data_IF_540949168992
#
_entry.id   IF_540949168992
#
_cell.length_a   1.000
_cell.length_b   1.000
_cell.length_c   1.000
_cell.angle_alpha   90.00
_cell.angle_beta   90.00
_cell.angle_gamma   90.00
#
_symmetry.space_group_name_H-M   'P 1'
#
loop_
_entity.id
_entity.type
_entity.pdbx_description
1 polymer ?
#
# COMPACT_ATOMS: atom_id res chain seq x y z
N UNK A 1 -1.21 30.31 4.71
CA UNK A 1 -2.37 29.12 5.36
C UNK A 1 -1.87 27.83 5.44
N UNK A 2 -1.52 26.93 6.34
CA UNK A 2 -1.33 25.73 6.41
C UNK A 2 -1.83 25.06 5.19
N UNK A 3 -1.07 23.66 4.73
CA UNK A 3 -1.21 23.03 4.20
C UNK A 3 -1.82 21.73 4.36
N UNK A 4 -2.88 21.27 3.37
CA UNK A 4 -3.48 20.12 4.08
C UNK A 4 -2.09 19.16 4.09
N UNK A 5 -2.29 17.71 5.12
CA UNK A 5 -1.33 16.52 5.55
C UNK A 5 -1.92 15.54 4.14
N UNK A 6 -0.89 15.52 3.84
CA UNK A 6 -1.19 14.42 2.43
C UNK A 6 -0.17 12.81 2.55
N UNK A 7 -1.40 12.10 2.66
CA UNK A 7 -0.87 10.57 3.06
C UNK A 7 -1.43 9.80 1.91
N UNK A 8 -0.20 8.95 1.85
CA UNK A 8 -0.03 8.09 0.28
C UNK A 8 -0.31 6.61 0.86
N UNK A 9 -1.16 5.54 0.98
CA UNK A 9 -1.48 4.35 1.11
C UNK A 9 -1.33 3.56 0.39
N UNK A 10 -0.08 2.40 0.45
CA UNK A 10 0.15 1.29 -0.51
C UNK A 10 -0.13 -0.26 0.20
N UNK A 11 -1.00 -0.35 -0.96
CA UNK A 11 -1.58 -2.08 -0.46
C UNK A 11 -0.71 -3.14 -1.23
N UNK A 12 -0.42 -4.26 -0.38
CA UNK A 12 0.27 -5.47 -0.74
C UNK A 12 0.25 -5.55 -2.11
N UNK A 13 0.73 -6.53 -3.04
CA UNK A 13 0.30 -6.84 -4.46
C UNK A 13 1.62 -7.38 -5.37
N UNK A 14 2.91 -7.62 -4.70
CA UNK A 14 3.74 -8.54 -5.14
C UNK A 14 4.05 -7.30 -6.48
N UNK A 15 4.00 -7.88 -7.91
CA UNK A 15 4.35 -7.15 -9.28
C UNK A 15 3.10 -6.20 -9.32
N UNK A 16 1.99 -6.50 -9.10
CA UNK A 16 0.94 -5.53 -8.94
C UNK A 16 1.65 -3.74 -8.29
N UNK A 17 2.38 -4.07 -7.47
CA UNK A 17 3.28 -2.70 -7.49
C UNK A 17 3.71 -1.87 -8.41
N UNK A 18 3.82 -2.07 -8.61
CA UNK A 18 4.52 -1.67 -10.32
C UNK A 18 3.27 -0.09 -10.72
N UNK A 19 2.17 -0.29 -10.61
CA UNK A 19 0.99 0.35 -10.49
C UNK A 19 1.08 1.64 -9.53
N UNK A 20 1.92 1.36 -8.35
CA UNK A 20 1.83 2.64 -7.09
C UNK A 20 3.41 3.44 -7.84
N UNK A 21 3.83 2.62 -8.66
CA UNK A 21 4.77 4.02 -9.31
C UNK A 21 4.50 4.71 -9.97
N UNK A 22 3.64 4.50 -10.85
CA UNK A 22 3.21 5.35 -11.86
C UNK A 22 2.19 6.23 -10.82
N UNK A 23 1.23 6.07 -10.16
CA UNK A 23 0.60 6.64 -9.56
C UNK A 23 1.44 8.02 -8.81
N UNK A 24 2.62 7.15 -7.91
CA UNK A 24 3.26 8.10 -7.41
C UNK A 24 4.32 9.26 -8.32
N UNK A 25 4.27 8.52 -9.11
CA UNK A 25 4.84 9.96 -10.57
C UNK A 25 3.77 10.79 -11.00
N UNK A 26 2.34 10.28 -11.04
CA UNK A 26 1.79 11.40 -11.26
C UNK A 26 1.36 12.52 -9.96
N UNK A 27 1.61 11.92 -9.08
CA UNK A 27 1.50 12.55 -7.68
C UNK A 27 2.81 13.74 -8.04
N UNK A 28 3.80 13.31 -8.02
CA UNK A 28 5.11 14.45 -7.66
C UNK A 28 5.12 14.99 -8.47
N UNK A 29 4.41 15.26 -10.26
CA UNK A 29 3.90 15.64 -11.26
C UNK A 29 3.07 16.95 -11.31
N UNK A 30 2.18 16.77 -10.21
CA UNK A 30 0.97 17.59 -9.48
C UNK A 30 1.62 18.51 -8.65
N UNK A 31 2.95 18.08 -7.65
CA UNK A 31 3.41 18.98 -7.08
C UNK A 31 2.70 18.53 -5.79
N UNK A 32 2.00 17.21 -5.90
CA UNK A 32 1.81 16.40 -4.41
C UNK A 32 2.56 15.98 -3.83
N UNK A 33 3.50 16.07 -2.62
CA UNK A 33 4.45 15.54 -2.01
C UNK A 33 3.57 15.10 -0.69
N UNK A 34 3.84 13.34 -0.33
CA UNK A 34 3.17 12.92 0.48
C UNK A 34 3.78 13.52 1.78
N UNK A 35 3.52 13.67 3.14
CA UNK A 35 4.03 13.76 4.00
C UNK A 35 4.25 12.41 5.03
N UNK A 36 3.08 11.18 4.95
CA UNK A 36 3.59 10.12 5.00
C UNK A 36 2.82 9.20 4.25
N UNK A 37 3.91 7.80 4.45
CA UNK A 37 3.57 6.95 3.74
C UNK A 37 3.59 5.79 4.40
N UNK A 38 2.20 4.81 3.78
CA UNK A 38 1.97 3.75 4.82
C UNK A 38 1.96 2.44 3.99
N UNK A 39 1.97 1.71 4.25
CA UNK A 39 2.62 0.22 3.01
C UNK A 39 2.63 -0.86 4.30
N UNK A 40 2.11 -1.62 2.91
CA UNK A 40 2.37 -3.14 3.00
C UNK A 40 3.12 -3.90 2.18
N UNK A 41 3.92 -5.78 2.14
CA UNK A 41 4.82 -5.55 1.58
C UNK A 41 4.95 -5.12 0.16
N UNK A 42 4.55 -5.30 -0.94
CA UNK A 42 5.37 -4.41 -2.05
C UNK A 42 5.03 -2.71 -1.64
N UNK A 43 3.79 -2.73 -0.85
CA UNK A 43 3.34 -0.82 -0.25
C UNK A 43 4.49 -0.69 0.11
N UNK A 44 5.29 -1.27 1.43
CA UNK A 44 5.93 -1.13 2.37
C UNK A 44 7.51 -0.88 1.85
N UNK A 45 7.30 -1.75 0.72
CA UNK A 45 8.92 -1.57 0.01
C UNK A 45 9.12 -0.29 -0.65
N UNK A 46 7.73 -0.03 -2.10
CA UNK A 46 7.72 1.08 -2.67
C UNK A 46 7.68 2.37 -1.41
N UNK A 47 7.21 2.13 -0.50
CA UNK A 47 6.54 3.17 0.61
C UNK A 47 8.70 3.66 1.49
N UNK A 48 9.64 2.77 1.65
CA UNK A 48 10.49 3.17 1.64
C UNK A 48 11.22 3.46 0.82
N UNK A 49 11.14 3.52 -0.40
CA UNK A 49 12.16 3.63 -1.59
C UNK A 49 11.44 5.07 -1.87
N UNK A 50 10.29 5.45 -1.31
CA UNK A 50 9.68 7.54 -1.42
C UNK A 50 10.74 8.01 -0.42
N UNK A 51 10.59 7.37 0.74
CA UNK A 51 10.64 7.92 2.01
C UNK A 51 11.89 7.78 2.19
N UNK A 52 13.16 6.91 2.20
CA UNK A 52 14.08 6.73 2.64
C UNK A 52 14.95 7.63 1.12
N UNK A 53 15.24 8.79 1.93
CA UNK A 53 16.69 9.67 0.97
C UNK A 53 15.98 11.00 0.85
N UNK A 54 16.62 11.82 -0.31
CA UNK A 54 16.02 13.15 -0.71
C UNK A 54 14.86 12.63 -1.26
N UNK A 55 13.82 13.45 -1.49
CA UNK A 55 12.49 13.62 -2.31
C UNK A 55 12.74 13.52 -3.79
N UNK A 56 13.53 14.32 -4.25
CA UNK A 56 13.96 14.77 -5.72
C UNK A 56 14.54 14.09 -6.28
N UNK A 57 14.82 12.51 -5.84
CA UNK A 57 15.65 11.70 -6.15
C UNK A 57 14.28 10.34 -5.60
N UNK A 58 13.42 10.03 -5.11
CA UNK A 58 12.43 9.26 -5.13
C UNK A 58 11.85 8.19 -6.43
N UNK A 59 11.47 8.87 -7.12
CA UNK A 59 11.08 8.46 -8.39
C UNK A 59 12.65 7.58 -8.99
N UNK A 60 13.31 8.18 -9.18
CA UNK A 60 14.64 7.44 -9.49
C UNK A 60 15.16 5.69 -8.51
N UNK A 61 15.11 5.90 -7.40
CA UNK A 61 15.51 5.23 -6.64
C UNK A 61 13.78 3.87 -6.85
N UNK A 62 13.04 3.89 -7.09
CA UNK A 62 11.91 3.62 -7.67
C UNK A 62 12.34 2.81 -8.63
N UNK A 63 12.50 3.69 -9.78
CA UNK A 63 13.17 3.22 -11.53
C UNK A 63 14.00 2.30 -11.11
N UNK A 64 15.17 2.53 -10.18
CA UNK A 64 16.03 1.52 -10.27
C UNK A 64 15.65 0.37 -9.39
N UNK A 65 14.43 0.64 -8.61
CA UNK A 65 13.93 -0.92 -7.83
C UNK A 65 13.62 -2.28 -9.27
N UNK A 66 12.47 -0.97 -10.11
CA UNK A 66 11.81 -1.74 -11.03
C UNK A 66 12.17 -2.54 -11.68
N UNK A 67 13.17 -1.89 -12.02
CA UNK A 67 14.11 -2.24 -13.41
C UNK A 67 14.89 -3.34 -13.29
N UNK A 68 15.95 -3.05 -12.06
CA UNK A 68 16.39 -4.59 -11.53
C UNK A 68 15.72 -5.59 -10.69
N UNK A 69 14.42 -5.44 -10.84
CA UNK A 69 14.08 -6.67 -10.66
C UNK A 69 12.97 -7.39 -11.85
N UNK A 70 13.02 -6.47 -12.52
CA UNK A 70 12.13 -6.74 -14.24
C UNK A 70 12.86 -8.12 -14.44
N UNK A 71 12.02 -8.99 -15.19
CA UNK A 71 12.79 -10.13 -15.69
C UNK A 71 12.93 -9.61 -16.89
N UNK A 72 13.88 -9.74 -17.71
CA UNK A 72 14.45 -9.74 -19.46
C UNK A 72 13.41 -9.88 -20.23
N UNK A 73 12.74 -9.19 -21.38
CA UNK A 73 11.97 -9.37 -21.72
C UNK A 73 11.55 -8.03 -22.74
N UNK A 74 11.33 -8.24 -23.87
CA UNK A 74 10.91 -7.06 -25.18
C UNK A 74 9.52 -7.27 -25.68
N UNK A 75 9.01 -6.12 -25.61
CA UNK A 75 7.86 -6.24 -25.91
C UNK A 75 7.81 -6.33 -27.23
N UNK A 76 7.00 -6.66 -28.67
CA UNK A 76 6.77 -6.78 -29.96
C UNK A 76 5.26 -6.79 -30.70
N UNK A 77 4.27 -6.60 -29.07
CA UNK A 77 2.64 -6.22 -29.54
C UNK A 77 1.97 -7.38 -28.82
N UNK A 78 0.58 -7.76 -28.45
CA UNK A 78 -0.08 -8.23 -27.65
C UNK A 78 0.15 -9.24 -27.42
N UNK A 79 0.29 -10.26 -28.25
CA UNK A 79 0.81 -11.40 -28.27
C UNK A 79 2.12 -12.18 -27.58
N UNK A 80 3.17 -10.96 -27.89
CA UNK A 80 4.57 -11.37 -27.32
C UNK A 80 4.41 -10.91 -26.08
N UNK A 81 3.58 -10.13 -25.72
CA UNK A 81 3.68 -9.79 -24.18
C UNK A 81 2.76 -10.78 -23.50
N UNK A 82 1.86 -11.30 -23.88
CA UNK A 82 1.45 -12.63 -23.25
C UNK A 82 2.23 -13.80 -23.16
N UNK A 83 3.28 -14.47 -23.83
CA UNK A 83 4.29 -14.83 -24.01
C UNK A 83 5.30 -14.94 -22.94
N UNK A 84 5.60 -13.29 -23.21
CA UNK A 84 6.50 -12.91 -21.55
C UNK A 84 5.81 -13.03 -20.38
N UNK A 85 4.95 -12.51 -20.75
CA UNK A 85 4.02 -12.62 -18.98
C UNK A 85 4.01 -13.94 -18.34
N UNK A 86 3.96 -15.16 -19.25
CA UNK A 86 3.92 -16.44 -18.97
C UNK A 86 5.29 -16.66 -19.02
N UNK A 87 6.48 -16.39 -19.26
CA UNK A 87 7.43 -16.94 -19.05
C UNK A 87 8.28 -16.50 -17.78
N UNK A 88 8.07 -15.46 -17.50
CA UNK A 88 8.11 -14.30 -16.76
C UNK A 88 7.58 -15.03 -15.44
N UNK A 89 6.66 -15.37 -14.78
CA UNK A 89 5.57 -16.20 -13.95
C UNK A 89 6.39 -17.49 -13.79
N UNK A 90 6.68 -18.50 -14.91
CA UNK A 90 7.65 -19.37 -14.68
C UNK A 90 8.98 -19.64 -14.19
N UNK A 91 9.75 -18.64 -15.03
CA UNK A 91 10.99 -17.73 -13.89
C UNK A 91 10.79 -17.82 -12.75
N UNK A 92 9.86 -16.87 -12.86
CA UNK A 92 9.79 -16.23 -10.84
C UNK A 92 9.68 -17.11 -10.04
N UNK A 93 8.41 -18.74 -10.11
CA UNK A 93 8.55 -19.88 -9.54
C UNK A 93 10.14 -20.41 -9.40
N UNK A 94 11.01 -20.70 -10.69
CA UNK A 94 11.14 -21.80 -10.76
C UNK A 94 12.91 -21.59 -10.49
N UNK A 95 13.52 -20.16 -10.81
CA UNK A 95 14.48 -19.24 -10.47
C UNK A 95 14.64 -18.33 -9.63
N UNK A 96 13.27 -17.51 -9.28
CA UNK A 96 13.40 -16.41 -8.50
C UNK A 96 13.20 -15.42 -9.40
N UNK A 97 13.40 -14.20 -8.57
CA UNK A 97 13.33 -12.44 -9.44
C UNK A 97 14.52 -12.20 -9.02
N UNK A 98 15.38 -11.66 -10.07
CA UNK A 98 16.65 -10.97 -9.38
C UNK A 98 16.66 -10.04 -8.27
N UNK A 99 17.48 -9.75 -7.85
CA UNK A 99 17.90 -8.63 -6.59
C UNK A 99 16.84 -8.59 -6.09
N UNK A 100 16.01 -9.87 -5.85
CA UNK A 100 14.41 -10.04 -5.22
C UNK A 100 14.77 -10.69 -4.26
N UNK A 101 14.38 -11.98 -4.60
CA UNK A 101 14.10 -13.68 -4.45
C UNK A 101 14.80 -14.40 -5.03
N UNK A 102 15.63 -15.53 -4.52
CA UNK A 102 15.71 -16.80 -5.36
C UNK A 102 15.37 -18.57 -4.82
N UNK A 103 14.95 -19.21 -5.09
CA UNK A 103 14.35 -20.79 -4.84
C UNK A 103 15.51 -21.34 -3.84
N UNK A 104 15.10 -21.74 -2.99
CA UNK A 104 16.19 -22.47 -1.86
C UNK A 104 16.33 -23.72 -2.52
N UNK A 105 17.72 -24.53 -2.39
CA UNK A 105 17.60 -25.76 -2.92
C UNK A 105 16.71 -27.28 -2.55
N UNK A 106 16.61 -27.62 -3.09
CA UNK A 106 15.59 -28.97 -2.86
C UNK A 106 15.94 -29.52 -1.08
N UNK A 107 17.18 -30.03 -0.99
CA UNK A 107 18.07 -30.07 -0.13
C UNK A 107 17.21 -29.36 1.33
N UNK A 108 17.13 -28.46 1.02
CA UNK A 108 17.36 -26.98 2.06
C UNK A 108 16.09 -26.70 2.32
N UNK A 109 15.01 -27.60 2.03
CA UNK A 109 13.64 -27.13 2.06
C UNK A 109 13.25 -28.28 3.33
N UNK A 110 12.38 -27.55 4.24
CA UNK A 110 12.41 -28.07 5.64
C UNK A 110 11.33 -29.19 5.37
N UNK A 111 10.53 -29.01 4.51
CA UNK A 111 9.92 -30.49 4.09
C UNK A 111 10.71 -31.87 3.48
N UNK A 112 11.90 -31.46 3.20
CA UNK A 112 13.01 -32.86 3.02
C UNK A 112 13.56 -32.84 3.72
N UNK A 113 13.87 -32.14 5.02
CA UNK A 113 15.00 -31.94 6.19
C UNK A 113 14.57 -32.11 7.42
N UNK A 114 14.88 -33.50 7.77
CA UNK A 114 14.31 -33.46 9.34
C UNK A 114 14.25 -32.79 10.22
N UNK A 115 15.56 -31.73 10.17
CA UNK A 115 15.84 -30.74 11.34
C UNK A 115 15.91 -29.37 10.32
N UNK A 116 14.76 -29.41 9.39
CA UNK A 116 14.80 -27.90 8.55
C UNK A 116 14.36 -26.57 9.46
N UNK A 117 15.15 -25.48 9.61
CA UNK A 117 15.27 -24.77 10.29
C UNK A 117 14.09 -23.38 9.77
N UNK A 118 14.45 -23.12 8.53
CA UNK A 118 13.45 -21.99 8.11
C UNK A 118 12.20 -22.42 7.43
N UNK A 119 11.51 -21.70 7.30
CA UNK A 119 9.70 -22.01 6.97
C UNK A 119 9.59 -21.50 5.63
N UNK A 120 10.12 -21.46 4.52
CA UNK A 120 10.32 -20.84 3.00
C UNK A 120 10.80 -21.37 1.66
N UNK A 121 10.01 -21.18 0.64
CA UNK A 121 10.94 -21.50 -0.17
C UNK A 121 11.60 -20.88 -0.95
N UNK A 122 11.67 -19.68 -0.29
CA UNK A 122 12.32 -18.61 -1.21
C UNK A 122 13.80 -17.97 -0.34
N UNK A 123 14.94 -17.69 -0.55
CA UNK A 123 15.84 -16.68 -0.25
C UNK A 123 15.27 -15.31 -0.79
N UNK A 124 15.48 -14.53 0.37
CA UNK A 124 15.17 -13.12 0.06
C UNK A 124 16.47 -12.18 0.59
N UNK A 125 17.83 -13.03 0.54
CA UNK A 125 18.43 -12.38 0.90
C UNK A 125 19.53 -11.18 -0.24
N UNK A 126 19.04 -11.09 -1.45
CA UNK A 126 19.29 -10.44 -1.88
C UNK A 126 18.62 -8.98 -2.38
N UNK A 127 17.15 -9.18 -1.52
CA UNK A 127 16.31 -7.96 -1.74
C UNK A 127 17.00 -6.96 -0.37
N UNK A 128 17.46 -7.86 0.54
CA UNK A 128 18.38 -6.98 1.74
C UNK A 128 19.08 -6.20 1.28
N UNK A 129 20.10 -6.78 0.53
CA UNK A 129 21.16 -6.38 -0.65
C UNK A 129 20.54 -4.67 -1.50
N UNK A 130 19.21 -5.14 -1.93
CA UNK A 130 19.20 -3.91 -2.82
C UNK A 130 18.43 -3.15 -1.65
N UNK A 131 17.54 -3.24 -0.96
CA UNK A 131 17.13 -2.66 -0.29
C UNK A 131 18.21 -1.45 0.86
N UNK A 132 19.48 -2.01 1.55
CA UNK A 132 20.53 -1.37 1.85
C UNK A 132 21.39 -0.48 0.83
N UNK A 133 21.36 -0.58 -0.52
CA UNK A 133 21.74 0.37 -1.48
C UNK A 133 20.90 1.20 -2.01
N UNK A 134 19.57 1.01 -2.05
CA UNK A 134 18.71 2.30 -2.86
C UNK A 134 17.99 2.80 -1.77
N UNK A 135 17.91 2.37 -0.28
CA UNK A 135 17.18 3.07 1.22
C UNK A 135 17.99 3.73 1.94
N UNK A 136 18.19 5.08 2.31
CA UNK A 136 18.92 5.70 3.63
C UNK A 136 18.05 5.73 4.56
N UNK A 137 18.52 4.62 5.49
CA UNK A 137 17.66 4.24 6.63
C UNK A 137 17.78 4.92 7.64
N UNK A 138 19.09 5.60 7.60
CA UNK A 138 19.79 6.42 8.36
C UNK A 138 18.83 8.01 8.34
N UNK A 139 18.74 8.32 6.86
CA UNK A 139 17.69 9.24 6.67
C UNK A 139 16.21 9.09 7.24
N UNK A 140 15.73 8.49 7.25
CA UNK A 140 14.32 8.21 7.58
C UNK A 140 13.93 8.14 9.36
N UNK A 141 14.95 8.14 10.35
CA UNK A 141 14.55 8.17 11.63
C UNK A 141 15.13 9.59 12.10
N UNK A 142 15.60 10.63 11.16
CA UNK A 142 16.73 11.58 12.08
C UNK A 142 15.82 13.05 11.13
N UNK A 143 15.45 12.92 10.12
CA UNK A 143 14.49 14.39 10.03
C UNK A 143 13.43 14.71 10.47
N UNK A 144 13.59 15.75 10.92
CA UNK A 144 12.92 16.97 11.49
C UNK A 144 11.17 16.85 11.06
N UNK A 145 10.42 16.76 11.17
CA UNK A 145 8.29 16.81 10.73
C UNK A 145 9.02 17.87 9.62
N UNK A 146 9.86 18.52 9.10
CA UNK A 146 9.60 19.60 8.00
C UNK A 146 9.45 19.18 7.05
N UNK A 147 11.06 18.39 7.14
CA UNK A 147 11.92 18.04 5.94
C UNK A 147 11.62 16.59 5.10
N UNK A 148 11.40 15.38 5.98
CA UNK A 148 11.12 14.44 5.58
C UNK A 148 10.01 13.54 5.58
N UNK A 149 9.96 12.66 4.53
CA UNK A 149 8.30 11.87 4.79
C UNK A 149 8.00 10.35 5.74
N UNK A 150 7.31 10.49 6.99
CA UNK A 150 6.83 9.55 8.25
C UNK A 150 6.87 8.18 7.09
N UNK A 151 7.39 6.92 7.55
CA UNK A 151 6.93 5.85 6.65
C UNK A 151 6.55 4.92 7.59
N UNK A 152 4.91 3.94 7.54
CA UNK A 152 4.51 3.21 8.47
C UNK A 152 4.48 1.87 7.49
N UNK A 153 4.86 0.97 8.00
CA UNK A 153 5.11 -0.88 7.43
C UNK A 153 4.49 -1.61 8.61
N UNK A 154 3.44 -2.36 7.86
CA UNK A 154 2.17 -3.83 8.63
C UNK A 154 3.22 -4.62 8.55
N UNK A 155 3.02 -5.31 10.02
CA UNK A 155 3.53 -6.77 9.51
C UNK A 155 3.22 -7.66 10.76
N UNK A 156 2.78 -8.92 10.50
CA UNK A 156 2.43 -9.78 11.35
C UNK A 156 2.95 -10.61 12.52
N UNK A 157 3.03 -10.60 13.58
CA UNK A 157 3.89 -10.84 14.47
C UNK A 157 3.37 -12.20 14.78
N UNK A 158 4.26 -13.15 14.37
CA UNK A 158 4.05 -14.39 14.27
C UNK A 158 3.69 -15.70 15.40
N UNK A 159 4.67 -14.84 16.47
CA UNK A 159 3.73 -15.95 18.02
C UNK A 159 2.40 -15.15 18.61
N UNK A 160 2.26 -13.89 18.72
CA UNK A 160 1.25 -13.38 18.53
C UNK A 160 -0.59 -13.70 17.54
N UNK A 161 0.15 -13.79 16.65
CA UNK A 161 -0.92 -13.07 15.10
C UNK A 161 -1.30 -11.97 15.23
N UNK A 162 -0.41 -11.15 15.55
CA UNK A 162 -1.50 -9.67 16.00
C UNK A 162 -0.74 -8.54 15.01
N UNK A 163 -1.11 -7.81 14.22
CA UNK A 163 -0.49 -6.69 13.62
C UNK A 163 0.21 -5.93 14.03
N UNK A 164 1.27 -5.92 13.48
CA UNK A 164 2.20 -4.10 14.43
C UNK A 164 2.47 -3.38 12.98
N UNK A 165 2.18 -2.02 13.45
CA UNK A 165 3.34 -1.47 12.12
C UNK A 165 4.67 -0.80 12.99
N UNK A 166 5.53 -0.87 12.28
CA UNK A 166 6.56 -0.34 12.21
C UNK A 166 6.74 1.12 11.99
N UNK A 167 7.34 2.28 12.39
CA UNK A 167 6.68 3.74 12.44
C UNK A 167 7.83 4.68 12.32
N UNK A 168 8.36 5.23 11.20
CA UNK A 168 9.85 5.74 11.63
C UNK A 168 10.09 7.15 12.11
N UNK A 169 8.85 7.37 13.40
CA UNK A 169 8.13 8.57 14.25
C UNK A 169 8.55 7.77 15.73
N UNK A 170 8.92 6.44 15.64
CA UNK A 170 8.77 5.79 16.79
C UNK A 170 10.08 4.89 16.70
N UNK A 171 10.50 4.27 15.86
CA UNK A 171 11.23 2.79 15.43
C UNK A 171 12.32 3.74 13.84
N UNK A 172 13.75 3.09 14.56
CA UNK A 172 14.99 3.57 13.88
C UNK A 172 14.82 2.34 12.62
N UNK A 173 14.16 2.78 11.30
CA UNK A 173 13.54 1.44 10.55
C UNK A 173 14.85 0.91 9.75
N UNK A 174 14.94 -0.38 9.53
CA UNK A 174 16.04 -0.98 8.84
C UNK A 174 15.24 -1.84 7.63
N UNK A 175 16.27 -2.44 7.06
CA UNK A 175 15.64 -3.29 5.85
C UNK A 175 14.78 -4.57 6.65
N UNK A 176 15.48 -4.65 7.27
CA UNK A 176 14.43 -5.95 8.19
C UNK A 176 13.02 -5.58 8.27
N UNK A 177 12.39 -4.51 8.95
CA UNK A 177 11.30 -3.85 9.14
C UNK A 177 10.55 -4.30 7.44
N UNK A 178 11.34 -3.99 6.42
CA UNK A 178 10.47 -3.82 4.85
C UNK A 178 10.49 -5.13 4.64
N UNK A 179 11.00 -6.08 4.68
CA UNK A 179 11.40 -7.13 4.44
C UNK A 179 10.00 -8.27 5.52
N UNK A 180 10.02 -7.86 6.52
CA UNK A 180 9.21 -8.22 7.49
C UNK A 180 7.47 -8.47 6.60
N UNK A 181 7.44 -6.60 6.36
CA UNK A 181 6.15 -6.47 5.94
C UNK A 181 5.85 -7.56 4.43
N UNK A 182 7.17 -7.32 3.79
CA UNK A 182 7.05 -8.38 2.44
C UNK A 182 6.78 -9.96 2.52
N UNK A 183 7.23 -10.77 3.82
CA UNK A 183 7.31 -11.66 4.24
C UNK A 183 6.41 -12.77 4.35
N UNK A 184 5.97 -12.94 3.14
CA UNK A 184 4.73 -13.77 2.64
C UNK A 184 4.40 -15.52 2.35
N UNK A 185 3.58 -16.31 3.81
CA UNK A 185 4.12 -17.75 4.05
C UNK A 185 3.37 -18.05 2.87
N UNK A 186 3.69 -19.03 2.64
CA UNK A 186 4.70 -20.31 2.71
C UNK A 186 5.81 -20.16 1.56
N UNK A 187 5.73 -18.50 0.79
CA UNK A 187 6.93 -18.56 0.01
C UNK A 187 8.25 -17.67 0.78
N UNK A 188 8.43 -16.89 1.80
CA UNK A 188 8.89 -16.39 2.17
C UNK A 188 9.29 -17.16 3.52
N UNK A 189 9.98 -17.33 4.49
CA UNK A 189 10.63 -17.46 5.73
C UNK A 189 10.09 -16.30 6.52
N UNK A 190 9.76 -16.21 7.80
CA UNK A 190 9.38 -14.91 8.98
C UNK A 190 10.96 -14.63 9.16
N UNK A 191 10.83 -13.10 9.37
CA UNK A 191 11.74 -12.18 9.12
C UNK A 191 12.36 -12.23 10.49
N UNK A 192 12.82 -11.85 11.20
CA UNK A 192 13.07 -11.77 12.62
C UNK A 192 13.79 -9.91 12.87
N UNK A 193 12.66 -9.59 13.77
CA UNK A 193 12.78 -8.04 14.05
C UNK A 193 12.88 -7.96 15.60
N UNK A 194 14.13 -7.15 16.20
CA UNK A 194 13.98 -7.24 17.58
C UNK A 194 13.39 -8.60 18.71
N UNK A 195 14.08 -9.74 17.74
CA UNK A 195 13.82 -10.95 18.48
C UNK A 195 12.62 -11.58 18.56
N UNK A 196 11.74 -10.81 17.79
CA UNK A 196 10.33 -11.89 17.67
C UNK A 196 10.36 -12.00 16.11
N UNK A 197 9.27 -12.84 15.12
CA UNK A 197 9.44 -13.36 14.39
C UNK A 197 8.40 -12.69 13.89
N UNK A 198 8.53 -12.05 12.11
CA UNK A 198 7.43 -11.49 11.41
C UNK A 198 6.91 -12.03 10.30
N UNK A 199 5.62 -11.72 9.76
CA UNK A 199 5.08 -12.36 8.39
C UNK A 199 4.63 -10.98 7.80
N UNK A 200 3.90 -10.95 6.35
CA UNK A 200 4.04 -10.08 5.78
C UNK A 200 2.22 -9.69 6.60
N UNK A 201 2.31 -8.02 6.26
CA UNK A 201 1.08 -7.69 6.84
C UNK A 201 -0.50 -7.75 6.06
N UNK A 202 -0.27 -8.02 5.16
CA UNK A 202 -1.32 -8.17 4.38
C UNK A 202 -1.95 -9.43 4.76
N UNK A 203 -1.30 -10.78 5.53
CA UNK A 203 -2.28 -11.42 6.27
C UNK A 203 -3.66 -11.30 6.69
N UNK A 204 -3.31 -9.94 7.50
CA UNK A 204 -4.10 -9.04 8.70
C UNK A 204 -4.78 -7.89 7.98
N UNK A 205 -4.00 -7.40 7.39
CA UNK A 205 -4.53 -5.96 7.07
C UNK A 205 -3.99 -5.50 5.70
N UNK A 206 -4.53 -5.36 4.60
CA UNK A 206 -3.42 -5.45 3.13
C UNK A 206 -3.73 -3.63 3.01
N UNK A 207 -4.54 -3.09 3.12
CA UNK A 207 -4.69 -1.24 3.48
C UNK A 207 -4.96 -0.84 4.79
N UNK A 208 -3.95 -0.62 5.02
CA UNK A 208 -3.67 0.11 6.73
C UNK A 208 -4.54 1.30 6.73
N UNK A 209 -5.77 1.67 6.21
CA UNK A 209 -6.28 2.71 6.28
C UNK A 209 -7.19 3.01 7.79
N UNK A 210 -7.20 1.70 8.97
CA UNK A 210 -7.64 2.35 9.87
C UNK A 210 -6.05 2.42 10.91
N UNK A 211 -5.20 2.26 10.64
CA UNK A 211 -3.81 2.83 11.27
C UNK A 211 -3.87 4.03 11.00
N UNK A 212 -3.87 4.82 10.02
CA UNK A 212 -3.59 5.87 9.59
C UNK A 212 -4.66 7.11 10.20
N UNK A 213 -6.12 6.60 10.47
CA UNK A 213 -6.95 7.14 11.30
C UNK A 213 -6.92 7.13 12.74
N UNK A 214 -6.52 5.89 13.40
CA UNK A 214 -6.97 5.76 14.47
C UNK A 214 -5.07 6.40 15.37
N UNK A 215 -4.29 6.50 14.51
CA UNK A 215 -3.16 7.44 14.74
C UNK A 215 -3.50 9.10 14.77
N UNK A 216 -4.09 9.14 16.23
CA UNK A 216 -3.87 10.01 16.54
C UNK A 216 -2.92 11.45 15.93
N UNK A 217 -2.80 12.65 15.20
CA UNK A 217 -1.73 13.70 14.69
C UNK A 217 -2.14 14.41 16.31
N UNK A 218 -1.18 14.81 17.04
CA UNK A 218 -1.42 15.46 18.48
C UNK A 218 -1.08 16.87 17.69
N UNK A 219 -1.99 17.53 18.10
CA UNK A 219 -2.37 19.22 17.40
C UNK A 219 -2.06 19.78 16.13
N UNK A 220 -2.72 18.77 15.24
CA UNK A 220 -3.13 19.68 14.24
C UNK A 220 -4.37 19.72 13.85
N UNK A 221 -4.58 20.70 13.43
CA UNK A 221 -5.95 21.11 12.79
C UNK A 221 -5.89 20.70 11.15
N UNK A 222 -5.24 20.14 10.99
CA UNK A 222 -5.33 20.47 9.18
C UNK A 222 -5.44 19.26 8.68
N UNK A 223 -6.46 20.14 7.46
CA UNK A 223 -7.03 19.20 6.64
C UNK A 223 -6.36 17.62 5.67
N UNK A 224 -6.88 16.83 6.03
CA UNK A 224 -5.80 15.04 5.52
C UNK A 224 -6.04 14.82 4.30
N UNK A 225 -5.69 14.63 3.26
CA UNK A 225 -5.68 13.94 1.78
C UNK A 225 -4.93 12.93 1.91
N UNK A 226 -5.96 11.70 2.10
CA UNK A 226 -5.73 10.27 1.60
C UNK A 226 -5.39 10.11 0.35
N UNK A 227 -4.17 9.56 -0.35
CA UNK A 227 -4.49 8.70 -1.56
C UNK A 227 -4.13 7.22 -1.09
N UNK A 228 -5.45 6.63 -1.72
CA UNK A 228 -5.38 5.33 -1.16
C UNK A 228 -5.13 4.32 -2.64
N UNK A 229 -4.34 3.46 -2.62
CA UNK A 229 -3.96 2.97 -3.56
C UNK A 229 -3.93 1.42 -3.85
N UNK A 230 -5.24 0.78 -3.91
CA UNK A 230 -6.03 -0.76 -4.01
C UNK A 230 -5.49 -1.69 -5.47
N UNK A 231 -5.01 -2.76 -5.25
CA UNK A 231 -4.76 -3.39 -6.30
C UNK A 231 -5.35 -4.22 -6.32
N UNK A 232 -6.01 -4.72 -5.84
CA UNK A 232 -6.90 -6.21 -5.31
C UNK A 232 -8.47 -5.78 -5.92
N UNK A 233 -9.30 -6.72 -6.34
CA UNK A 233 -10.88 -6.68 -6.73
C UNK A 233 -11.49 -7.26 -5.97
N UNK A 234 -13.28 -6.75 -5.13
CA UNK A 234 -13.60 -7.95 -4.74
C UNK A 234 -14.74 -8.55 -5.71
N UNK A 235 -14.94 -7.88 -6.79
CA UNK A 235 -15.89 -8.09 -7.94
C UNK A 235 -14.21 -9.02 -8.94
N UNK A 236 -15.32 -9.88 -9.68
CA UNK A 236 -15.26 -10.72 -10.63
C UNK A 236 -15.52 -12.17 -11.21
N UNK A 237 -14.80 -12.62 -12.13
CA UNK A 237 -15.67 -13.67 -13.12
C UNK A 237 -16.13 -15.27 -12.09
N UNK A 238 -16.08 -15.69 -12.50
CA UNK A 238 -16.69 -17.57 -11.58
C UNK A 238 -15.28 -17.90 -12.47
N UNK A 239 -14.11 -18.81 -11.68
CA UNK A 239 -13.02 -19.05 -11.96
C UNK A 239 -13.57 -20.80 -12.70
N UNK A 240 -12.71 -20.73 -13.67
CA UNK A 240 -13.06 -21.99 -14.73
C UNK A 240 -11.82 -23.13 -14.65
N UNK A 241 -10.16 -22.45 -13.77
CA UNK A 241 -9.25 -23.78 -13.51
C UNK A 241 -9.20 -23.26 -11.97
N UNK A 242 -7.89 -24.55 -11.87
CA UNK A 242 -7.31 -24.00 -10.46
C UNK A 242 -7.02 -23.29 -10.53
N UNK A 243 -5.68 -22.47 -10.90
CA UNK A 243 -5.26 -21.66 -11.41
C UNK A 243 -6.05 -20.70 -11.07
N UNK A 244 -7.12 -20.27 -11.81
CA UNK A 244 -8.30 -18.98 -11.87
C UNK A 244 -8.64 -18.83 -9.79
N UNK A 245 -9.09 -20.28 -9.51
CA UNK A 245 -9.45 -19.96 -8.28
C UNK A 245 -8.75 -19.73 -7.29
N UNK A 246 -7.34 -20.46 -6.78
CA UNK A 246 -6.44 -19.56 -6.54
C UNK A 246 -6.36 -18.09 -6.82
N UNK A 247 -6.34 -17.75 -7.70
CA UNK A 247 -5.89 -15.90 -8.01
C UNK A 247 -7.60 -15.65 -7.59
N UNK A 248 -8.39 -16.24 -7.53
CA UNK A 248 -10.06 -15.46 -7.38
C UNK A 248 -10.27 -15.75 -5.93
N UNK A 249 -9.39 -16.50 -5.10
CA UNK A 249 -9.24 -16.77 -3.89
C UNK A 249 -8.52 -15.21 -2.91
N UNK A 250 -7.26 -14.68 -3.85
CA UNK A 250 -6.80 -13.84 -3.26
C UNK A 250 -7.05 -12.50 -3.43
N UNK A 251 -8.14 -12.44 -4.94
CA UNK A 251 -8.43 -11.33 -4.84
C UNK A 251 -9.66 -10.92 -3.47
N UNK A 252 -10.42 -11.97 -3.48
CA UNK A 252 -11.43 -11.96 -2.36
C UNK A 252 -10.69 -11.65 -1.04
N UNK A 253 -9.68 -12.11 -0.80
CA UNK A 253 -9.22 -11.71 0.92
C UNK A 253 -8.26 -10.70 0.45
N UNK A 254 -8.32 -10.20 -0.70
CA UNK A 254 -7.22 -8.99 -0.22
C UNK A 254 -8.01 -7.54 -0.48
N UNK A 255 -9.05 -8.19 -1.62
CA UNK A 255 -9.56 -6.59 -1.95
C UNK A 255 -11.28 -6.24 -1.17
N UNK A 256 -11.66 -7.10 -0.30
CA UNK A 256 -12.35 -7.30 1.04
C UNK A 256 -12.90 -6.37 1.93
N UNK A 257 -11.50 -6.58 2.74
CA UNK A 257 -10.87 -5.84 3.95
C UNK A 257 -11.22 -4.20 3.49
N UNK A 258 -10.71 -3.86 2.09
CA UNK A 258 -9.82 -2.49 2.09
C UNK A 258 -11.65 -1.91 1.78
N UNK A 259 -12.07 -2.66 1.14
CA UNK A 259 -13.90 -1.72 0.74
C UNK A 259 -14.50 -1.81 2.26
N UNK A 260 -14.61 -2.64 3.00
CA UNK A 260 -15.00 -2.90 4.40
C UNK A 260 -14.45 -1.99 5.33
N UNK A 261 -12.89 -1.02 5.30
CA UNK A 261 -12.47 -0.28 5.95
C UNK A 261 -12.87 1.34 5.57
N UNK A 262 -13.18 1.37 4.48
CA UNK A 262 -13.94 2.66 3.72
C UNK A 262 -15.23 2.91 3.93
N UNK A 263 -16.07 1.82 3.78
CA UNK A 263 -17.48 2.07 4.30
C UNK A 263 -17.47 2.25 6.35
N UNK A 264 -16.98 1.50 6.91
CA UNK A 264 -16.88 1.52 8.32
C UNK A 264 -16.21 2.73 8.89
N UNK A 265 -15.17 3.76 7.78
CA UNK A 265 -15.07 4.80 7.89
C UNK A 265 -15.78 6.63 7.59
N UNK A 266 -16.52 5.56 6.32
CA UNK A 266 -17.88 6.47 6.38
C UNK A 266 -18.70 6.75 6.95
N UNK A 267 -18.91 5.56 8.28
CA UNK A 267 -19.66 5.57 9.11
C UNK A 267 -19.58 6.51 10.30
N UNK A 268 -18.24 5.92 10.59
CA UNK A 268 -17.28 6.64 12.07
C UNK A 268 -17.84 8.28 12.19
N UNK A 269 -17.12 8.40 10.41
CA UNK A 269 -17.06 10.54 10.25
C UNK A 269 -18.72 10.60 10.38
N UNK A 270 -19.41 10.05 10.01
CA UNK A 270 -20.69 10.22 9.98
C UNK A 270 -21.35 10.68 11.37
N UNK A 271 -21.06 9.57 12.34
CA UNK A 271 -21.20 9.75 13.79
C UNK A 271 -20.74 10.99 14.46
N UNK A 272 -19.49 10.99 13.99
CA UNK A 272 -18.41 12.32 14.10
C UNK A 272 -18.78 13.37 14.53
N UNK A 273 -19.44 13.61 12.93
CA UNK A 273 -20.10 14.88 12.19
C UNK A 273 -21.58 14.98 13.27
N UNK A 274 -22.06 14.27 13.38
CA UNK A 274 -23.66 14.08 13.74
C UNK A 274 -23.00 14.41 15.39
N UNK A 275 -22.20 14.06 16.13
CA UNK A 275 -21.91 14.71 17.56
C UNK A 275 -21.96 15.99 17.64
N UNK A 276 -20.59 16.50 16.28
CA UNK A 276 -20.56 18.12 16.62
C UNK A 276 -21.20 19.00 15.73
N UNK A 277 -22.56 18.30 15.19
CA UNK A 277 -23.81 18.97 15.03
C UNK A 277 -24.58 19.53 16.33
N UNK A 278 -24.57 18.21 17.00
CA UNK A 278 -25.04 18.62 18.29
C UNK A 278 -24.75 19.12 19.30
N UNK A 279 -23.67 19.12 19.27
CA UNK A 279 -22.96 20.03 20.25
C UNK A 279 -22.89 21.55 20.13
N UNK A 280 -23.39 21.92 18.58
CA UNK A 280 -23.75 23.47 18.47
C UNK A 280 -25.01 23.98 18.71
N UNK A 281 -25.96 22.55 19.25
CA UNK A 281 -27.15 22.63 20.06
C UNK A 281 -27.52 22.74 21.29
N UNK A 282 -26.19 22.41 21.71
CA UNK A 282 -26.52 22.59 22.94
C UNK A 282 -26.15 23.73 23.93
N UNK A 283 -27.14 23.76 25.18
CA UNK A 283 -26.56 25.33 26.23
C UNK A 283 -25.02 24.73 26.53
N UNK A 284 -24.58 25.75 26.35
CA UNK A 284 -23.09 26.21 27.66
C UNK A 284 -22.42 25.46 28.55
N UNK A 285 -23.83 25.38 29.01
CA UNK A 285 -23.98 25.19 30.77
C UNK A 285 -23.72 23.51 30.90
N UNK A 286 -24.26 23.18 29.90
CA UNK A 286 -24.34 21.86 29.27
C UNK A 286 -23.41 20.72 28.50
N UNK A 287 -22.54 21.53 28.39
CA UNK A 287 -21.34 21.66 27.09
C UNK A 287 -20.23 21.01 28.10
N UNK A 288 -20.08 21.47 29.18
CA UNK A 288 -18.74 21.84 30.36
C UNK A 288 -19.23 20.78 31.41
N UNK A 289 -19.82 20.21 31.85
CA UNK A 289 -20.13 18.81 32.39
C UNK A 289 -19.30 18.23 31.87
N UNK A 290 -18.43 16.98 32.72
CA UNK A 290 -17.77 16.22 32.41
C UNK A 290 -18.04 15.30 31.64
N UNK A 291 -19.37 14.25 31.37
CA UNK A 291 -19.79 13.47 31.04
C UNK A 291 -19.90 14.15 29.46
N UNK A 292 -20.44 15.20 29.19
CA UNK A 292 -20.96 15.71 27.55
C UNK A 292 -19.24 16.32 26.78
N UNK A 293 -18.41 17.13 28.22
CA UNK A 293 -17.07 17.10 27.70
C UNK A 293 -16.44 15.90 26.70
N UNK A 294 -16.71 14.75 27.32
CA UNK A 294 -15.89 13.55 26.94
C UNK A 294 -16.29 13.13 25.51
N UNK A 295 -17.81 12.97 25.43
CA UNK A 295 -18.75 12.54 24.73
C UNK A 295 -18.17 13.78 23.49
N UNK A 296 -18.18 15.04 23.15
CA UNK A 296 -17.87 15.97 22.35
C UNK A 296 -16.47 15.92 22.20
N UNK A 297 -15.62 15.65 22.57
CA UNK A 297 -13.98 15.03 21.92
C UNK A 297 -14.10 14.11 20.81
N UNK A 298 -15.00 12.92 21.17
CA UNK A 298 -15.02 12.03 19.95
C UNK A 298 -15.68 12.96 18.81
N UNK A 299 -16.56 14.18 18.83
CA UNK A 299 -16.55 14.70 17.60
C UNK A 299 -15.81 15.82 17.27
N UNK A 300 -14.53 15.46 17.66
CA UNK A 300 -13.66 16.65 17.35
C UNK A 300 -12.78 15.45 15.99
N UNK A 301 -12.72 16.21 14.99
CA UNK A 301 -12.16 15.43 13.96
C UNK A 301 -11.57 16.01 12.68
N UNK A 302 -10.96 16.03 12.15
CA UNK A 302 -9.90 16.79 10.65
C UNK A 302 -10.71 16.59 9.75
N UNK A 303 -10.89 17.19 8.58
CA UNK A 303 -11.44 17.09 7.85
C UNK A 303 -10.24 16.34 6.77
N UNK A 304 -11.24 14.85 6.42
CA UNK A 304 -10.56 13.91 5.57
C UNK A 304 -11.27 13.78 4.43
N UNK A 305 -9.95 13.98 3.26
CA UNK A 305 -10.31 13.84 1.82
C UNK A 305 -10.05 12.55 1.60
N UNK A 306 -10.43 11.33 0.59
CA UNK A 306 -10.01 10.03 0.46
C UNK A 306 -10.08 9.82 -1.05
N UNK A 307 -9.09 9.82 -1.34
CA UNK A 307 -9.19 9.55 -2.66
C UNK A 307 -8.43 7.86 -3.02
N UNK A 308 -9.31 7.35 -3.76
CA UNK A 308 -9.14 5.98 -3.86
C UNK A 308 -9.14 5.17 -5.18
N UNK A 309 -7.92 4.69 -5.41
CA UNK A 309 -7.66 4.17 -6.87
C UNK A 309 -7.71 2.93 -6.93
N UNK A 310 -8.13 1.76 -7.51
CA UNK A 310 -8.23 0.55 -7.83
C UNK A 310 -7.44 0.60 -9.18
N UNK A 311 -6.57 -0.71 -8.92
CA UNK A 311 -6.00 -0.81 -10.09
C UNK A 311 -6.88 -1.60 -11.11
N UNK A 312 -6.69 -1.38 -12.57
CA UNK A 312 -7.39 -1.80 -13.62
C UNK A 312 -7.24 -3.17 -13.56
N UNK A 313 -8.16 -4.18 -14.02
CA UNK A 313 -8.66 -5.56 -14.42
C UNK A 313 -7.91 -5.58 -15.87
N UNK A 314 -6.60 -5.67 -16.25
CA UNK A 314 -5.67 -6.24 -17.69
C UNK A 314 -6.40 -7.01 -18.63
N UNK A 315 -7.19 -7.33 -18.97
CA UNK A 315 -7.74 -8.62 -20.41
C UNK A 315 -6.97 -9.21 -20.74
N UNK A 316 -5.66 -9.39 -20.38
CA UNK A 316 -4.00 -10.27 -20.00
C UNK A 316 -3.69 -10.86 -19.09
N UNK A 317 -4.50 -10.06 -17.56
CA UNK A 317 -3.77 -11.02 -16.39
C UNK A 317 -4.79 -12.00 -16.68
N UNK A 318 -4.06 -12.75 -16.39
CA UNK A 318 -4.24 -14.56 -15.95
C UNK A 318 -3.88 -14.79 -14.69
N UNK A 319 -3.90 -15.57 -14.43
CA UNK A 319 -3.42 -16.41 -12.86
C UNK A 319 -2.26 -15.86 -12.33
N UNK A 320 -1.89 -15.65 -11.33
CA UNK A 320 -0.56 -15.51 -10.95
C UNK A 320 -0.24 -13.72 -11.20
N UNK A 321 -0.69 -12.69 -11.25
CA UNK A 321 -0.46 -11.47 -11.51
C UNK A 321 0.32 -10.67 -10.92
N UNK A 322 0.35 -11.27 -9.29
CA UNK A 322 1.02 -11.13 -8.67
C UNK A 322 2.65 -11.53 -8.12
N UNK A 323 2.96 -12.09 -9.27
CA UNK A 323 4.28 -13.19 -9.83
C UNK A 323 4.45 -12.25 -11.31
N UNK A 324 3.40 -11.88 -11.82
CA UNK A 324 4.52 -11.30 -13.06
C UNK A 324 5.34 -9.75 -13.33
N UNK A 325 6.80 -10.30 -12.85
CA UNK A 325 7.41 -9.57 -13.06
C UNK A 325 8.36 -9.10 -14.35
N UNK A 326 7.29 -9.73 -15.77
CA UNK A 326 8.05 -9.03 -16.90
C UNK A 326 7.77 -7.74 -17.67
N UNK A 327 8.63 -7.31 -18.17
CA UNK A 327 9.28 -5.58 -18.32
C UNK A 327 7.88 -5.48 -18.76
N UNK A 328 7.34 -5.87 -19.61
CA UNK A 328 5.98 -5.26 -20.95
C UNK A 328 5.16 -5.46 -19.34
N UNK A 329 5.14 -6.00 -18.47
CA UNK A 329 3.65 -6.06 -17.20
C UNK A 329 3.97 -4.25 -16.91
N UNK A 330 5.50 -4.44 -16.50
CA UNK A 330 5.59 -3.80 -15.35
C UNK A 330 5.71 -2.35 -16.09
N UNK A 331 5.89 -2.02 -17.06
CA UNK A 331 5.69 -0.48 -17.95
C UNK A 331 4.55 -0.56 -17.98
N UNK A 332 3.56 -1.65 -18.28
CA UNK A 332 1.95 -0.97 -18.49
C UNK A 332 1.53 -0.93 -17.34
N UNK A 333 1.61 -1.33 -16.12
CA UNK A 333 1.08 -1.12 -14.59
C UNK A 333 1.72 0.17 -14.34
N UNK A 334 2.62 0.45 -14.59
CA UNK A 334 3.38 1.74 -14.64
C UNK A 334 2.61 2.85 -15.51
N UNK A 335 2.12 2.95 -16.50
CA UNK A 335 1.74 3.49 -17.47
C UNK A 335 -0.09 3.95 -16.81
N UNK A 336 -0.85 2.78 -16.47
CA UNK A 336 -1.85 2.96 -15.84
C UNK A 336 -1.88 3.56 -14.64
N UNK A 337 -1.25 3.55 -14.20
CA UNK A 337 -1.06 4.14 -12.34
C UNK A 337 -0.81 5.76 -12.59
N UNK A 338 -0.46 6.22 -13.46
CA UNK A 338 0.10 7.14 -13.95
C UNK A 338 -0.82 8.41 -14.82
N UNK A 339 -1.86 7.60 -15.79
CA UNK A 339 -3.03 7.89 -16.43
C UNK A 339 -4.03 8.06 -15.25
N UNK A 340 -4.71 7.01 -14.56
CA UNK A 340 -5.63 6.61 -13.33
C UNK A 340 -5.59 8.01 -12.25
N UNK A 341 -3.90 8.40 -12.23
CA UNK A 341 -3.73 9.61 -10.48
C UNK A 341 -3.99 10.74 -11.57
N UNK A 342 -3.59 10.70 -12.41
CA UNK A 342 -3.82 12.15 -13.51
C UNK A 342 -5.30 12.42 -14.15
N UNK A 343 -5.67 11.66 -14.37
CA UNK A 343 -7.44 11.50 -14.29
C UNK A 343 -8.22 12.15 -13.24
N UNK A 344 -8.11 11.62 -11.91
CA UNK A 344 -8.47 11.56 -10.70
C UNK A 344 -8.31 12.64 -10.14
N UNK A 345 -6.99 13.40 -10.08
CA UNK A 345 -6.75 15.00 -10.09
C UNK A 345 -7.41 15.70 -10.56
N UNK A 346 -7.91 15.56 -11.86
CA UNK A 346 -8.48 16.43 -12.61
C UNK A 346 -9.82 16.51 -12.23
N UNK A 347 -11.01 15.41 -12.16
CA UNK A 347 -11.76 14.57 -11.70
C UNK A 347 -12.53 15.32 -10.16
N UNK A 348 -11.63 14.84 -9.28
CA UNK A 348 -12.09 14.76 -8.06
C UNK A 348 -11.97 16.10 -7.21
N UNK A 349 -13.45 16.38 -6.83
CA UNK A 349 -13.77 17.75 -6.41
C UNK A 349 -12.63 18.01 -4.89
N UNK A 350 -12.43 17.10 -4.41
CA UNK A 350 -11.30 17.16 -2.87
C UNK A 350 -9.94 18.15 -3.21
N UNK A 351 -9.83 18.03 -4.71
CA UNK A 351 -8.84 19.43 -4.89
C UNK A 351 -9.13 20.85 -5.49
N UNK A 352 -10.46 20.46 -5.51
CA UNK A 352 -11.06 22.14 -6.11
C UNK A 352 -11.35 22.99 -4.71
N UNK A 353 -12.09 21.79 -4.33
CA UNK A 353 -13.05 22.76 -3.06
C UNK A 353 -12.44 21.95 -1.46
N UNK A 354 -11.95 23.33 -0.73
CA UNK A 354 -11.66 22.90 0.84
C UNK A 354 -12.59 21.84 1.38
N UNK A 355 -12.51 20.75 2.20
CA UNK A 355 -13.69 19.75 2.79
C UNK A 355 -13.93 21.53 3.84
N UNK A 356 -15.63 21.49 3.40
CA UNK A 356 -16.42 21.74 5.15
C UNK A 356 -16.07 21.64 5.88
N UNK A 357 -16.10 22.20 6.74
CA UNK A 357 -15.54 21.86 8.58
C UNK A 357 -17.36 21.06 8.92
N UNK A 358 -18.30 20.86 8.16
CA UNK A 358 -19.25 20.43 8.25
C UNK A 358 -19.63 18.61 7.24
N UNK A 359 -18.61 18.46 6.72
CA UNK A 359 -18.78 17.16 5.86
C UNK A 359 -18.24 15.94 6.36
N UNK A 360 -16.98 16.26 7.54
CA UNK A 360 -16.35 15.06 8.31
C UNK A 360 -15.42 14.47 7.03
N UNK A 361 -15.86 13.55 6.34
CA UNK A 361 -14.72 12.64 5.03
C UNK A 361 -15.60 12.58 4.16
N UNK A 362 -14.69 13.21 3.09
CA UNK A 362 -15.15 12.74 1.25
C UNK A 362 -14.30 11.41 0.88
N UNK A 363 -15.58 11.09 0.37
CA UNK A 363 -14.29 9.93 -0.02
C UNK A 363 -14.89 9.73 -1.99
N UNK A 364 -13.66 10.09 -2.64
CA UNK A 364 -13.94 9.47 -4.13
C UNK A 364 -13.02 7.84 -4.95
N UNK A 365 -13.50 7.19 -4.56
CA UNK A 365 -13.38 5.89 -5.05
C UNK A 365 -13.24 5.58 -7.00
N UNK A 366 -12.14 5.44 -7.41
CA UNK A 366 -12.04 5.61 -8.80
C UNK A 366 -11.82 4.05 -9.32
N UNK A 367 -11.93 3.45 -10.44
CA UNK A 367 -11.41 2.20 -10.81
C UNK A 367 -11.23 2.92 -12.96
N UNK A 368 -10.26 2.02 -13.64
CA UNK A 368 -10.63 2.54 -15.03
C UNK A 368 -11.99 1.46 -15.51
N UNK A 369 -12.14 2.07 -16.68
CA UNK A 369 -12.92 1.13 -17.40
C UNK A 369 -12.41 0.02 -18.84
N UNK A 370 -12.90 -0.28 -19.47
CA UNK A 370 -11.93 -1.06 -20.69
C UNK A 370 -11.71 -0.36 -21.58
N UNK A 371 -12.19 0.93 -21.56
CA UNK A 371 -11.51 1.98 -22.52
C UNK A 371 -10.78 3.04 -21.85
N UNK A 372 -9.66 2.67 -20.81
CA UNK A 372 -9.08 3.66 -20.00
C UNK A 372 -9.28 4.94 -20.09
N UNK A 373 -10.79 4.99 -19.88
CA UNK A 373 -11.14 5.92 -18.81
C UNK A 373 -11.67 5.87 -17.00
N UNK A 374 -11.52 6.54 -16.61
CA UNK A 374 -12.11 7.06 -14.77
C UNK A 374 -13.29 6.53 -14.99
N UNK A 375 -13.82 5.46 -13.57
CA UNK A 375 -15.74 5.80 -13.30
C UNK A 375 -15.42 6.00 -12.04
N UNK A 376 -15.90 6.59 -11.18
CA UNK A 376 -16.29 6.74 -9.89
C UNK A 376 -17.46 5.45 -9.34
N UNK A 377 -16.79 5.04 -8.32
CA UNK A 377 -17.41 3.50 -7.95
C UNK A 377 -18.00 4.04 -7.25
N UNK A 378 -19.14 4.11 -7.02
CA UNK A 378 -20.52 4.17 -5.83
C UNK A 378 -20.17 3.34 -4.65
#
# INVERSE_FOLDING_TARGET
>A
MSRAMNILLLQGGGALGAYQVGVYEALNRAGIRPDWVVGTSVGALNGALIAGGDTEHSLQRLEAFWEEIAQPGHSFGPQSDRMESQAARYMALTRGVPNFFTPRRPWSIPLLHPNGTLPGFYDTSALRATLNRLVDFDALGTRNFHDGIRLSVGAVNVGKGELTYFDSHHHSLNAEHIMASGALPPGFPPVEVDGELYWDGGLVSNTPLDYVLEEEQPGSNLPVNCYVVDLWHAAGPAPSTIMEAINREKDIQYATRAGQNVHFLKRIHALKAAIRTLSHHLPEEVRHTSQISEILKLGLQQPVNIVRLLAPVREQETAQKDIDFSWSSIVARRQAGHDDMTQALDICPCHKDPVSDDIGARVCSFRSNRDGQLVEES
#
